data_IF_344681470884
#
_entry.id   IF_344681470884
#
_cell.length_a   1.000
_cell.length_b   1.000
_cell.length_c   1.000
_cell.angle_alpha   90.00
_cell.angle_beta   90.00
_cell.angle_gamma   90.00
#
_symmetry.space_group_name_H-M   'P 1'
#
loop_
_entity.id
_entity.type
_entity.pdbx_description
1 polymer ?
#
# COMPACT_ATOMS: atom_id res chain seq x y z
N UNK A 1 2.26 27.21 -23.40
CA UNK A 1 2.24 25.70 -23.34
C UNK A 1 2.86 25.61 -21.58
N UNK A 2 3.87 25.82 -21.12
CA UNK A 2 4.40 25.25 -19.80
C UNK A 2 3.19 25.91 -18.63
N UNK A 3 2.78 26.99 -19.37
CA UNK A 3 2.01 27.94 -17.56
C UNK A 3 0.72 27.32 -17.75
N UNK A 4 0.11 26.78 -18.86
CA UNK A 4 -1.37 25.79 -18.99
C UNK A 4 -1.37 24.58 -18.23
N UNK A 5 -0.20 24.23 -18.57
CA UNK A 5 0.62 22.88 -17.55
C UNK A 5 0.37 22.88 -16.10
N UNK A 6 1.10 24.00 -15.60
CA UNK A 6 1.36 24.22 -14.60
C UNK A 6 -0.13 24.52 -13.68
N UNK A 7 -1.15 25.45 -14.51
CA UNK A 7 -2.27 25.89 -13.94
C UNK A 7 -3.27 24.37 -13.77
N UNK A 8 -3.29 23.44 -14.92
CA UNK A 8 -3.50 22.04 -15.06
C UNK A 8 -3.72 21.05 -13.95
N UNK A 9 -2.43 21.24 -13.88
CA UNK A 9 -1.95 20.45 -12.67
C UNK A 9 -2.37 21.05 -11.14
N UNK A 10 -2.16 22.15 -11.21
CA UNK A 10 -2.87 23.15 -9.85
C UNK A 10 -4.35 22.60 -10.07
N UNK A 11 -4.87 22.61 -10.53
CA UNK A 11 -6.23 22.78 -10.54
C UNK A 11 -6.45 21.34 -10.34
N UNK A 12 -6.10 19.78 -11.01
CA UNK A 12 -6.14 18.40 -11.03
C UNK A 12 -5.75 17.98 -9.14
N UNK A 13 -4.36 18.22 -9.09
CA UNK A 13 -4.32 18.23 -7.20
C UNK A 13 -5.30 18.91 -6.54
N UNK A 14 -5.94 20.20 -6.67
CA UNK A 14 -6.65 20.54 -5.75
C UNK A 14 -8.10 20.27 -5.96
N UNK A 15 -8.59 19.46 -6.88
CA UNK A 15 -10.17 18.14 -7.08
C UNK A 15 -10.23 17.44 -6.16
N UNK A 16 -11.39 17.63 -5.32
CA UNK A 16 -11.66 17.10 -4.14
C UNK A 16 -12.32 15.65 -4.77
N UNK A 17 -13.02 15.11 -6.20
CA UNK A 17 -13.97 14.40 -6.36
C UNK A 17 -14.24 14.49 -8.02
N UNK A 18 -14.60 13.30 -8.45
CA UNK A 18 -14.78 13.24 -9.59
C UNK A 18 -15.21 14.26 -10.73
N UNK A 19 -16.43 15.09 -10.02
CA UNK A 19 -17.08 16.61 -10.81
C UNK A 19 -15.82 17.51 -10.78
N UNK A 20 -15.43 17.83 -9.61
CA UNK A 20 -14.40 18.93 -9.88
C UNK A 20 -13.22 18.47 -10.95
N UNK A 21 -12.48 17.15 -11.30
CA UNK A 21 -11.82 16.96 -12.55
C UNK A 21 -12.65 17.06 -13.63
N UNK A 22 -13.72 16.31 -13.75
CA UNK A 22 -14.72 16.58 -14.94
C UNK A 22 -14.57 18.28 -15.29
N UNK A 23 -14.65 19.07 -14.63
CA UNK A 23 -14.80 20.40 -14.63
C UNK A 23 -13.35 20.53 -15.33
N UNK A 24 -12.25 20.65 -14.66
CA UNK A 24 -10.96 21.06 -15.01
C UNK A 24 -10.89 20.44 -16.48
N UNK A 25 -11.11 18.95 -16.78
CA UNK A 25 -10.86 18.65 -17.89
C UNK A 25 -11.62 19.12 -19.61
N UNK A 26 -13.45 19.59 -18.74
CA UNK A 26 -13.84 20.48 -19.55
C UNK A 26 -13.26 21.73 -19.89
N UNK A 27 -12.88 22.49 -19.02
CA UNK A 27 -12.05 23.62 -19.11
C UNK A 27 -10.96 23.83 -19.73
N UNK A 28 -9.91 22.87 -19.65
CA UNK A 28 -8.91 23.13 -20.42
C UNK A 28 -9.38 22.07 -22.19
N UNK A 29 -10.54 21.31 -22.30
CA UNK A 29 -10.57 20.88 -23.39
C UNK A 29 -10.37 19.76 -24.09
N UNK A 30 -9.67 19.04 -22.54
CA UNK A 30 -9.37 17.47 -22.43
C UNK A 30 -10.79 16.44 -22.41
N UNK A 31 -11.89 16.99 -22.17
CA UNK A 31 -13.04 15.94 -21.85
C UNK A 31 -13.47 14.82 -22.82
N UNK A 32 -13.32 15.47 -23.81
CA UNK A 32 -13.95 14.74 -25.20
C UNK A 32 -13.25 14.12 -25.69
N UNK A 33 -12.88 12.61 -25.79
CA UNK A 33 -12.03 11.46 -26.63
C UNK A 33 -12.39 11.23 -27.66
N UNK A 34 -13.17 11.08 -28.20
CA UNK A 34 -13.74 11.53 -29.93
C UNK A 34 -12.57 12.31 -30.42
N UNK A 35 -11.68 11.10 -31.38
CA UNK A 35 -10.30 11.81 -32.16
C UNK A 35 -9.81 12.35 -31.58
N UNK A 36 -9.47 12.63 -29.88
CA UNK A 36 -8.49 13.37 -29.83
C UNK A 36 -7.08 12.48 -29.20
N UNK A 37 -6.04 13.34 -29.80
CA UNK A 37 -4.54 12.87 -29.81
C UNK A 37 -4.10 13.18 -28.58
N UNK A 38 -4.94 13.66 -27.65
CA UNK A 38 -4.27 13.99 -25.95
C UNK A 38 -4.45 12.91 -25.26
N UNK A 39 -5.36 11.87 -25.59
CA UNK A 39 -5.37 10.61 -24.46
C UNK A 39 -4.43 9.18 -25.26
N UNK A 40 -3.70 8.69 -24.51
CA UNK A 40 -3.02 6.72 -24.76
C UNK A 40 -4.28 6.29 -24.15
N UNK A 41 -3.45 4.88 -24.50
CA UNK A 41 -3.88 3.69 -23.61
C UNK A 41 -2.57 3.20 -22.92
N UNK A 42 -3.13 3.37 -21.39
CA UNK A 42 -2.52 2.74 -20.43
C UNK A 42 -1.65 1.48 -20.74
N UNK A 43 -0.55 1.52 -20.24
CA UNK A 43 0.46 0.21 -21.00
C UNK A 43 0.47 0.06 -22.43
N UNK A 44 0.11 0.66 -23.04
CA UNK A 44 0.02 0.74 -24.92
C UNK A 44 -0.64 -0.59 -25.28
N UNK A 45 -1.73 -1.11 -24.64
CA UNK A 45 -2.85 -1.88 -24.90
C UNK A 45 -4.53 -1.51 -24.33
N UNK A 46 -5.14 -1.72 -25.97
CA UNK A 46 -6.58 -1.35 -25.68
C UNK A 46 -7.34 -2.23 -25.43
N UNK A 47 -6.64 -3.53 -24.85
CA UNK A 47 -7.71 -4.51 -23.34
C UNK A 47 -7.30 -4.17 -22.23
N UNK A 48 -6.32 -3.57 -22.01
CA UNK A 48 -6.16 -3.20 -20.33
C UNK A 48 -7.44 -3.17 -19.43
N UNK A 49 -8.12 -3.11 -19.30
CA UNK A 49 -8.95 -3.03 -18.85
C UNK A 49 -9.64 -3.97 -17.84
N UNK A 50 -9.30 -5.44 -18.73
CA UNK A 50 -9.76 -6.78 -18.14
C UNK A 50 -8.74 -7.58 -17.02
N UNK A 51 -7.40 -6.83 -17.47
CA UNK A 51 -6.10 -6.98 -16.48
C UNK A 51 -6.19 -6.24 -15.68
N UNK A 52 -6.51 -4.96 -15.28
CA UNK A 52 -6.34 -3.99 -14.51
C UNK A 52 -7.59 -4.62 -13.45
N UNK A 53 -9.27 -4.60 -14.05
CA UNK A 53 -10.02 -5.19 -13.40
C UNK A 53 -10.06 -6.45 -13.05
N UNK A 54 -9.36 -7.49 -13.28
CA UNK A 54 -8.98 -8.72 -12.42
C UNK A 54 -8.09 -8.92 -11.58
N UNK A 55 -7.33 -7.97 -11.49
CA UNK A 55 -6.59 -7.33 -10.34
C UNK A 55 -7.06 -7.44 -8.87
N UNK A 56 -5.91 -7.33 -8.16
CA UNK A 56 -6.86 -7.49 -6.61
C UNK A 56 -8.31 -6.43 -6.21
N UNK A 57 -9.24 -7.62 -6.18
CA UNK A 57 -10.56 -7.25 -5.51
C UNK A 57 -10.78 -6.55 -4.25
N UNK A 58 -9.36 -6.72 -3.19
CA UNK A 58 -10.07 -5.85 -2.46
C UNK A 58 -9.48 -4.45 -2.19
N UNK A 59 -9.89 -3.00 -1.90
CA UNK A 59 -9.53 -1.84 -1.88
C UNK A 59 -8.53 -1.88 -0.96
N UNK A 60 -8.71 -2.05 0.18
CA UNK A 60 -7.27 -2.14 1.68
C UNK A 60 -5.96 -2.56 0.69
N UNK A 61 -6.47 -3.78 0.11
CA UNK A 61 -5.03 -4.81 -0.22
C UNK A 61 -4.13 -4.18 -1.41
N UNK A 62 -5.31 -3.45 -2.57
CA UNK A 62 -4.85 -2.45 -3.76
C UNK A 62 -4.09 -1.46 -3.01
N UNK A 63 -4.36 -0.57 -2.33
CA UNK A 63 -4.17 0.47 -1.29
C UNK A 63 -2.67 0.26 -0.84
N UNK A 64 -2.44 -0.62 0.12
CA UNK A 64 -1.34 -1.44 0.55
C UNK A 64 -0.25 -1.60 -0.47
N UNK A 65 -0.76 -1.89 -1.68
CA UNK A 65 0.13 -2.01 -2.60
C UNK A 65 0.85 -0.71 -2.97
N UNK A 66 0.40 0.16 -3.60
CA UNK A 66 0.92 1.49 -3.31
C UNK A 66 1.40 2.04 -3.11
N UNK A 67 1.42 1.63 -1.36
CA UNK A 67 2.23 2.43 0.09
C UNK A 67 3.71 1.34 -0.47
N UNK A 68 3.20 0.10 -0.24
CA UNK A 68 4.60 -0.84 -0.51
C UNK A 68 5.78 -0.34 -1.63
N UNK A 69 5.04 -0.46 -3.03
CA UNK A 69 5.94 0.25 -3.99
C UNK A 69 6.69 1.88 -3.97
N UNK A 70 5.82 2.97 -2.75
CA UNK A 70 6.53 4.08 -2.40
C UNK A 70 7.78 3.43 -1.72
N UNK A 71 7.54 2.33 -0.74
CA UNK A 71 8.69 1.74 0.52
C UNK A 71 9.75 1.57 -0.68
N UNK A 72 9.51 0.39 -1.67
CA UNK A 72 10.44 0.10 -2.52
C UNK A 72 11.27 1.60 -2.77
N UNK A 73 10.60 1.88 -3.43
CA UNK A 73 11.00 3.15 -4.30
C UNK A 73 12.18 4.39 -3.40
N UNK A 74 11.85 4.00 -1.81
CA UNK A 74 12.87 4.58 -1.32
C UNK A 74 14.09 4.09 -0.80
N UNK A 75 14.06 2.54 -0.87
CA UNK A 75 14.69 1.43 -0.49
C UNK A 75 15.80 1.45 -2.21
N UNK A 76 15.16 1.47 -3.07
CA UNK A 76 16.09 1.99 -4.28
C UNK A 76 17.14 2.97 -4.09
N UNK A 77 16.36 3.88 -3.96
CA UNK A 77 17.24 4.97 -3.76
C UNK A 77 18.12 5.52 -2.97
N UNK A 78 18.35 5.06 -1.72
CA UNK A 78 19.51 4.60 -0.76
C UNK A 78 20.04 4.19 -1.31
N UNK A 79 19.86 2.91 -1.87
CA UNK A 79 21.22 1.54 -2.53
C UNK A 79 21.56 2.68 -3.92
N UNK A 80 20.97 3.45 -4.56
CA UNK A 80 21.86 4.00 -5.67
C UNK A 80 22.46 5.11 -5.29
N UNK A 81 22.25 5.45 -4.05
CA UNK A 81 23.06 6.92 -3.67
C UNK A 81 24.20 6.46 -2.96
N UNK A 82 24.06 5.64 -2.22
CA UNK A 82 25.11 4.60 -1.55
C UNK A 82 26.24 4.19 -2.71
N UNK A 83 25.59 4.29 -4.03
CA UNK A 83 26.56 3.80 -5.35
C UNK A 83 26.33 2.83 -5.62
N UNK A 84 25.37 1.52 -5.34
CA UNK A 84 24.93 0.23 -5.24
C UNK A 84 24.20 -0.16 -6.02
N UNK A 85 24.69 -0.45 -7.43
CA UNK A 85 23.35 -1.28 -8.37
C UNK A 85 22.35 -2.44 -7.81
N UNK A 86 21.22 -1.85 -7.80
CA UNK A 86 20.22 -2.55 -6.81
C UNK A 86 20.27 -3.56 -6.71
N UNK A 87 20.31 -4.40 -8.55
CA UNK A 87 20.47 -6.10 -8.69
C UNK A 87 21.66 -6.50 -8.50
N UNK A 88 22.42 -5.57 -8.26
CA UNK A 88 24.00 -6.81 -8.07
C UNK A 88 24.09 -7.65 -6.87
N UNK A 89 24.78 -8.43 -6.96
CA UNK A 89 25.20 -9.22 -6.05
C UNK A 89 25.47 -8.76 -4.50
N UNK A 90 26.13 -7.66 -4.52
CA UNK A 90 26.71 -6.62 -3.37
C UNK A 90 25.22 -5.68 -3.24
N UNK A 91 24.26 -5.49 -3.39
CA UNK A 91 23.30 -5.28 -2.75
C UNK A 91 22.25 -6.21 -1.87
N UNK A 92 21.39 -5.86 -0.90
CA UNK A 92 21.21 -6.11 0.21
C UNK A 92 20.39 -7.38 -0.11
N UNK A 93 20.41 -8.42 0.37
CA UNK A 93 20.24 -10.25 0.36
C UNK A 93 18.43 -9.95 0.47
N UNK A 94 18.00 -9.16 1.66
CA UNK A 94 16.81 -9.19 2.36
C UNK A 94 15.97 -7.66 2.59
N UNK A 95 14.92 -7.54 2.54
CA UNK A 95 14.21 -6.36 3.35
C UNK A 95 14.93 -5.84 4.45
N UNK A 96 15.15 -6.67 5.05
CA UNK A 96 15.75 -6.39 6.50
C UNK A 96 17.24 -6.11 6.57
N UNK A 97 17.87 -6.97 5.71
CA UNK A 97 19.18 -5.85 5.47
C UNK A 97 19.40 -4.70 4.89
N UNK A 98 18.33 -4.33 4.38
CA UNK A 98 18.60 -3.13 3.06
C UNK A 98 17.70 -2.46 4.43
N UNK A 99 17.21 -2.24 5.27
CA UNK A 99 16.12 -1.50 6.36
C UNK A 99 17.40 -1.08 7.21
N UNK A 100 18.11 -2.49 7.76
CA UNK A 100 19.56 -1.77 8.46
C UNK A 100 20.47 -1.45 7.62
N UNK A 101 20.61 -1.52 6.42
CA UNK A 101 21.95 -0.77 6.04
C UNK A 101 21.91 0.50 6.10
N UNK A 102 20.66 0.99 5.41
CA UNK A 102 20.59 2.13 4.82
C UNK A 102 19.84 3.20 5.77
N UNK A 103 18.98 2.61 6.86
CA UNK A 103 18.26 3.54 7.99
C UNK A 103 18.55 3.24 9.37
N UNK A 104 19.07 2.67 9.57
CA UNK A 104 20.45 2.05 10.64
C UNK A 104 19.10 1.32 11.96
N UNK A 105 18.15 0.70 11.16
CA UNK A 105 17.35 0.32 11.87
C UNK A 105 17.25 -1.66 11.99
N UNK A 106 17.96 -1.65 13.19
CA UNK A 106 18.45 -2.91 13.97
C UNK A 106 17.38 -4.10 13.57
N UNK A 107 17.97 -5.22 13.19
CA UNK A 107 16.96 -6.46 12.56
C UNK A 107 15.69 -6.06 12.04
N UNK A 108 15.66 -4.80 11.27
CA UNK A 108 14.12 -4.21 10.53
C UNK A 108 13.44 -4.30 11.48
N UNK A 109 13.70 -3.90 13.24
CA UNK A 109 12.40 -3.88 14.22
C UNK A 109 11.68 -2.27 14.22
N UNK A 110 11.07 -1.96 13.69
CA UNK A 110 10.58 -0.71 14.09
C UNK A 110 10.41 0.36 15.30
N UNK A 111 10.56 -0.83 16.46
CA UNK A 111 9.89 -0.23 18.03
C UNK A 111 11.26 0.20 18.26
N UNK A 112 12.73 0.16 17.84
CA UNK A 112 13.93 0.61 18.00
C UNK A 112 14.16 1.88 17.95
N UNK A 113 12.84 2.35 17.03
CA UNK A 113 13.59 3.95 16.92
C UNK A 113 12.62 4.98 18.28
N UNK A 114 12.94 5.64 17.95
CA UNK A 114 12.59 6.80 18.76
C UNK A 114 11.61 7.96 17.87
N UNK A 115 10.49 8.39 18.62
CA UNK A 115 9.23 8.60 18.25
C UNK A 115 9.97 10.00 16.98
N UNK A 116 10.45 10.36 17.23
CA UNK A 116 11.49 11.17 16.65
C UNK A 116 12.02 10.91 15.05
N UNK A 117 12.53 9.62 15.10
CA UNK A 117 13.47 9.30 13.89
C UNK A 117 12.02 8.31 13.25
N UNK A 118 10.98 7.81 13.76
CA UNK A 118 9.96 7.31 13.54
C UNK A 118 9.09 8.17 12.70
N UNK A 119 8.97 9.31 13.05
CA UNK A 119 8.04 10.56 12.09
C UNK A 119 9.16 10.94 11.15
N UNK A 120 10.33 11.07 10.89
CA UNK A 120 11.26 11.52 10.01
C UNK A 120 11.29 10.79 9.14
N UNK A 121 10.60 9.14 9.31
CA UNK A 121 11.29 8.01 8.36
C UNK A 121 9.72 7.83 7.74
N UNK A 122 8.70 8.13 8.61
CA UNK A 122 7.10 8.08 8.39
C UNK A 122 7.22 9.31 6.82
N UNK A 123 8.02 10.40 6.63
CA UNK A 123 7.69 11.62 5.79
C UNK A 123 8.28 10.92 4.40
N UNK A 124 8.84 9.87 4.52
CA UNK A 124 9.70 9.22 3.39
C UNK A 124 8.62 8.87 2.42
N UNK A 125 7.41 8.03 3.17
CA UNK A 125 5.76 7.81 2.24
C UNK A 125 4.97 8.39 3.51
N UNK A 126 3.56 8.80 2.68
CA UNK A 126 2.65 9.09 3.47
C UNK A 126 1.30 8.83 2.22
N UNK A 127 0.49 8.44 3.69
CA UNK A 127 -1.28 8.85 3.22
C UNK A 127 -1.75 9.84 3.48
N UNK A 128 -2.48 10.91 2.59
CA UNK A 128 -3.18 11.43 2.87
C UNK A 128 -4.24 11.51 2.51
N UNK A 129 -5.36 11.68 3.49
CA UNK A 129 -6.97 11.96 3.18
C UNK A 129 -7.10 13.01 2.65
N UNK A 130 -7.63 14.07 1.57
CA UNK A 130 -8.24 15.04 0.85
C UNK A 130 -10.11 15.04 0.51
N UNK A 131 -10.40 16.10 0.60
CA UNK A 131 -11.91 15.93 -0.11
C UNK A 131 -12.92 16.28 1.56
N UNK A 132 -14.27 15.57 1.05
CA UNK A 132 -14.93 16.19 2.48
C UNK A 132 -15.13 15.07 3.32
N UNK A 133 -15.48 15.53 4.74
CA UNK A 133 -15.48 14.60 6.01
C UNK A 133 -17.14 13.40 5.18
N UNK A 134 -16.81 12.72 6.26
CA UNK A 134 -17.82 11.93 5.81
C UNK A 134 -19.03 12.16 6.52
N UNK A 135 -20.45 11.93 6.20
CA UNK A 135 -21.36 12.44 6.58
C UNK A 135 -22.01 11.32 7.11
N UNK A 136 -22.98 11.09 8.15
CA UNK A 136 -23.27 9.91 9.04
C UNK A 136 -24.69 9.33 7.93
N UNK A 137 -25.15 9.88 6.67
CA UNK A 137 -26.26 9.80 6.18
C UNK A 137 -25.88 9.63 4.80
N UNK A 138 -24.36 9.16 3.51
CA UNK A 138 -23.94 9.80 2.81
C UNK A 138 -23.54 8.57 2.58
N UNK A 139 -23.76 7.24 2.05
CA UNK A 139 -23.14 6.04 2.24
C UNK A 139 -22.00 6.15 0.72
N UNK A 140 -22.24 7.25 -0.26
CA UNK A 140 -21.38 7.37 -1.38
C UNK A 140 -20.31 8.20 -1.25
N UNK A 141 -20.09 8.68 -0.07
CA UNK A 141 -18.95 10.27 -0.04
C UNK A 141 -17.79 9.00 0.42
N UNK A 142 -17.28 9.29 -0.62
CA UNK A 142 -15.73 8.70 -0.27
C UNK A 142 -14.32 9.67 -0.29
N UNK A 143 -13.47 9.36 0.08
CA UNK A 143 -12.65 10.49 0.43
C UNK A 143 -11.51 10.39 -0.64
N UNK A 144 -10.34 11.39 -1.06
CA UNK A 144 -9.74 10.92 -2.15
C UNK A 144 -8.37 10.75 -1.20
N UNK A 145 -8.00 10.27 -1.76
CA UNK A 145 -6.17 9.96 -1.23
C UNK A 145 -5.07 10.57 -2.37
N UNK A 146 -4.09 11.01 -0.80
CA UNK A 146 -2.31 11.71 -2.10
C UNK A 146 -1.76 10.24 -1.34
N UNK A 147 -0.95 9.51 -2.05
CA UNK A 147 -0.13 8.73 -1.63
C UNK A 147 1.34 9.83 -2.34
N UNK A 148 1.97 9.68 -1.08
CA UNK A 148 3.20 10.67 -1.68
C UNK A 148 4.78 10.13 -1.31
N UNK A 149 5.74 9.76 -2.13
CA UNK A 149 6.99 9.21 -1.81
C UNK A 149 8.14 10.05 -2.26
N UNK A 150 9.33 9.97 -1.12
CA UNK A 150 10.45 10.46 -1.76
C UNK A 150 11.39 9.83 -2.03
N UNK A 151 11.27 8.78 -2.95
CA UNK A 151 11.68 7.52 -3.89
C UNK A 151 12.90 8.24 -4.98
N UNK A 152 12.61 7.20 -5.49
CA UNK A 152 13.92 7.59 -6.71
C UNK A 152 12.95 8.61 -7.71
N UNK A 153 11.53 8.77 -8.01
CA UNK A 153 10.94 9.23 -8.67
C UNK A 153 11.53 8.62 -10.15
N UNK A 154 10.61 9.46 -11.28
CA UNK A 154 11.06 8.85 -12.93
C UNK A 154 11.17 10.49 -13.30
N UNK A 155 11.81 10.39 -14.62
CA UNK A 155 11.84 11.74 -15.51
C UNK A 155 10.41 11.40 -16.37
N UNK A 156 9.78 12.68 -17.12
CA UNK A 156 9.07 12.96 -17.41
C UNK A 156 9.22 11.68 -18.47
N UNK A 157 9.92 11.18 -19.41
CA UNK A 157 10.64 10.64 -20.63
C UNK A 157 10.45 9.16 -20.43
N UNK A 158 10.65 8.31 -19.37
CA UNK A 158 10.31 7.62 -18.42
C UNK A 158 9.20 6.66 -17.66
N UNK A 159 8.19 7.61 -17.87
CA UNK A 159 7.23 7.59 -16.86
C UNK A 159 6.25 6.69 -18.11
N UNK A 160 6.10 6.47 -18.64
CA UNK A 160 5.40 5.76 -20.20
C UNK A 160 5.94 4.08 -19.74
N UNK A 161 7.29 3.62 -19.79
CA UNK A 161 7.53 2.47 -19.70
C UNK A 161 7.77 2.31 -18.24
N UNK A 162 7.58 3.11 -17.30
CA UNK A 162 7.85 2.53 -15.57
C UNK A 162 6.48 2.63 -15.14
N UNK A 163 5.89 4.02 -14.84
CA UNK A 163 4.89 4.11 -13.93
C UNK A 163 3.10 3.93 -14.89
N UNK A 164 2.93 3.93 -15.42
CA UNK A 164 2.30 3.58 -16.56
C UNK A 164 2.08 2.31 -17.93
N UNK A 165 3.05 1.65 -17.34
CA UNK A 165 3.36 0.21 -18.28
C UNK A 165 2.36 -0.81 -17.41
N UNK A 166 2.12 -1.52 -17.82
CA UNK A 166 1.52 -2.90 -17.49
C UNK A 166 2.90 -4.21 -18.13
N UNK A 167 2.87 -4.77 -16.79
CA UNK A 167 3.47 -6.18 -16.85
C UNK A 167 5.47 -5.98 -17.23
N UNK A 168 5.71 -4.80 -16.88
CA UNK A 168 7.05 -4.43 -17.44
C UNK A 168 8.08 -4.89 -15.85
N UNK A 169 8.08 -5.85 -15.87
CA UNK A 169 8.96 -6.69 -14.51
C UNK A 169 10.42 -6.01 -14.44
N UNK A 170 10.39 -4.27 -14.12
CA UNK A 170 11.43 -3.48 -13.79
C UNK A 170 11.88 -3.74 -12.19
N UNK A 171 11.14 -4.71 -11.33
CA UNK A 171 12.24 -4.57 -10.33
C UNK A 171 12.32 -6.84 -10.11
N UNK A 172 12.33 -7.13 -10.83
CA UNK A 172 12.26 -8.89 -10.67
C UNK A 172 13.74 -9.30 -9.86
N UNK A 173 14.69 -8.58 -10.28
CA UNK A 173 15.83 -8.79 -10.45
C UNK A 173 16.49 -8.54 -8.71
N UNK A 174 16.00 -7.63 -8.01
CA UNK A 174 16.07 -6.49 -6.58
C UNK A 174 15.31 -7.22 -5.31
N UNK A 175 16.22 -8.21 -4.96
CA UNK A 175 16.16 -9.04 -3.70
C UNK A 175 15.58 -8.41 -2.47
N UNK A 176 15.70 -7.00 -2.27
CA UNK A 176 15.20 -6.48 -1.24
C UNK A 176 13.94 -5.20 -1.06
N UNK A 177 13.12 -5.42 -2.36
CA UNK A 177 11.85 -5.25 -2.30
C UNK A 177 10.68 -6.16 -2.27
N UNK A 178 9.62 -5.32 -1.85
CA UNK A 178 8.56 -6.01 -1.41
C UNK A 178 7.74 -6.11 -2.72
N UNK A 179 7.46 -5.64 -3.66
CA UNK A 179 6.96 -5.51 -5.08
C UNK A 179 7.15 -6.62 -6.07
N UNK A 180 6.94 -7.82 -6.12
CA UNK A 180 7.33 -8.32 -6.99
C UNK A 180 6.71 -8.75 -8.61
N UNK A 181 5.08 -7.53 -8.68
CA UNK A 181 4.82 -7.70 -10.01
C UNK A 181 4.55 -5.98 -10.31
N UNK A 182 4.73 -5.69 -11.27
CA UNK A 182 4.43 -4.01 -11.17
C UNK A 182 2.83 -4.34 -11.96
N UNK A 183 1.92 -5.01 -11.57
CA UNK A 183 0.45 -5.22 -11.71
C UNK A 183 -0.17 -4.53 -10.67
N UNK A 184 0.62 -5.09 -9.31
CA UNK A 184 -0.74 -4.47 -8.17
C UNK A 184 -0.68 -3.13 -8.17
N UNK A 185 -0.11 -2.39 -8.58
CA UNK A 185 0.33 -0.61 -8.37
C UNK A 185 -0.53 -0.39 -9.39
N UNK A 186 -1.57 -0.95 -10.55
CA UNK A 186 -3.03 -0.52 -11.18
C UNK A 186 -4.45 -0.97 -10.70
N UNK A 187 -4.12 -1.89 -9.77
CA UNK A 187 -5.17 -2.62 -8.58
C UNK A 187 -6.35 -1.29 -8.42
N UNK A 188 -5.71 0.02 -7.58
CA UNK A 188 -5.99 1.10 -7.36
C UNK A 188 -7.27 1.68 -8.23
N UNK A 189 -6.79 1.58 -9.49
CA UNK A 189 -7.63 2.29 -10.57
C UNK A 189 -9.01 2.20 -10.25
N UNK A 190 -9.16 0.60 -10.25
CA UNK A 190 -10.70 0.28 -10.74
C UNK A 190 -12.13 0.16 -8.94
N UNK A 191 -11.05 0.90 -7.88
CA UNK A 191 -11.34 1.63 -6.80
C UNK A 191 -11.74 3.07 -6.53
N UNK A 192 -10.99 3.86 -7.60
CA UNK A 192 -11.16 5.38 -7.78
C UNK A 192 -12.62 5.42 -8.71
N UNK A 193 -13.68 6.35 -7.95
CA UNK A 193 -14.97 6.69 -8.27
C UNK A 193 -15.33 6.03 -9.41
N UNK A 194 -15.79 6.63 -10.92
CA UNK A 194 -16.93 5.87 -11.42
C UNK A 194 -15.88 6.21 -13.13
N UNK A 195 -14.59 6.98 -12.96
CA UNK A 195 -14.21 7.34 -14.42
C UNK A 195 -12.61 6.84 -13.78
N UNK A 196 -12.72 6.19 -12.79
CA UNK A 196 -11.36 5.56 -12.50
C UNK A 196 -10.00 6.71 -12.47
N UNK A 197 -9.95 7.46 -12.11
CA UNK A 197 -9.27 9.11 -12.22
C UNK A 197 -8.08 8.87 -10.84
N UNK A 198 -7.10 8.99 -11.61
CA UNK A 198 -5.66 9.02 -10.95
C UNK A 198 -4.92 9.71 -11.23
N UNK A 199 -4.20 11.10 -10.64
CA UNK A 199 -3.18 11.83 -11.02
C UNK A 199 -2.03 11.46 -10.38
N UNK A 200 -1.26 10.97 -11.42
CA UNK A 200 0.19 10.81 -10.98
C UNK A 200 1.41 11.87 -11.40
N UNK A 201 2.45 12.22 -10.49
CA UNK A 201 3.23 13.21 -11.15
C UNK A 201 4.61 12.68 -10.40
N UNK A 202 5.52 12.50 -11.36
CA UNK A 202 6.79 12.42 -10.87
C UNK A 202 8.25 13.01 -11.48
N UNK A 203 8.93 13.03 -10.14
CA UNK A 203 10.32 13.99 -10.55
C UNK A 203 11.80 13.08 -9.94
N UNK A 204 12.72 12.60 -10.95
CA UNK A 204 13.25 11.80 -10.68
C UNK A 204 14.66 12.84 -9.78
N UNK A 205 15.04 11.71 -8.70
CA UNK A 205 15.99 12.19 -7.82
C UNK A 205 17.28 12.97 -8.52
N UNK A 206 17.41 14.36 -8.05
CA UNK A 206 18.93 15.21 -8.39
C UNK A 206 19.76 14.51 -9.42
N UNK A 207 20.34 13.34 -8.35
CA UNK A 207 21.73 12.80 -8.04
C UNK A 207 21.54 11.58 -9.25
N UNK A 208 20.57 11.04 -9.59
CA UNK A 208 20.19 10.21 -10.21
C UNK A 208 19.58 10.30 -11.66
N UNK A 209 19.79 11.58 -12.22
CA UNK A 209 19.62 12.24 -13.75
C UNK A 209 21.01 11.57 -14.34
N UNK A 210 20.34 10.86 -15.38
CA UNK A 210 21.19 10.68 -16.53
C UNK A 210 21.70 11.31 -18.18
N UNK A 211 22.29 10.98 -18.95
CA UNK A 211 22.05 12.26 -19.92
C UNK A 211 21.01 11.69 -20.83
N UNK A 212 19.77 12.50 -21.14
CA UNK A 212 18.82 12.58 -21.94
C UNK A 212 17.82 12.63 -20.67
N UNK A 213 17.93 12.31 -19.56
CA UNK A 213 16.98 12.62 -19.07
C UNK A 213 16.44 14.38 -18.45
N UNK A 214 15.05 14.42 -18.06
CA UNK A 214 14.75 15.81 -17.74
C UNK A 214 14.36 15.95 -16.19
N UNK A 215 15.41 17.40 -15.59
CA UNK A 215 15.10 17.56 -14.41
C UNK A 215 13.62 18.19 -14.06
N UNK A 216 12.73 17.73 -14.52
CA UNK A 216 11.29 18.69 -14.43
C UNK A 216 10.21 17.56 -14.10
N UNK A 217 9.23 17.77 -12.85
CA UNK A 217 8.56 17.07 -12.92
C UNK A 217 7.84 16.84 -14.23
N UNK A 218 7.01 15.55 -15.04
CA UNK A 218 6.48 15.16 -15.41
C UNK A 218 4.81 14.62 -14.54
N UNK A 219 3.43 14.89 -15.05
CA UNK A 219 2.28 14.52 -14.92
C UNK A 219 1.45 13.45 -15.76
N UNK A 220 0.81 13.41 -15.53
CA UNK A 220 -0.66 12.55 -15.59
C UNK A 220 -1.89 12.20 -15.30
N UNK A 221 -2.97 12.31 -16.06
CA UNK A 221 -4.30 11.86 -15.46
C UNK A 221 -4.85 10.85 -16.31
N UNK A 222 -4.63 9.16 -15.48
CA UNK A 222 -5.41 8.03 -15.90
C UNK A 222 -6.88 8.35 -15.52
N UNK A 223 -8.38 7.87 -17.05
CA UNK A 223 -9.27 8.18 -16.52
C UNK A 223 -9.64 6.67 -17.46
N UNK A 224 -10.51 5.85 -16.99
CA UNK A 224 -11.65 5.22 -17.08
C UNK A 224 -12.57 5.20 -18.62
N UNK A 225 -12.56 4.97 -19.65
CA UNK A 225 -13.13 5.11 -20.57
C UNK A 225 -14.36 3.85 -21.09
N UNK A 226 -15.85 4.24 -20.80
CA UNK A 226 -16.50 3.13 -21.02
C UNK A 226 -16.73 3.35 -23.06
N UNK A 227 -17.34 1.72 -23.43
CA UNK A 227 -17.89 2.10 -24.41
C UNK A 227 -18.84 2.91 -25.00
N UNK A 228 -19.88 3.43 -24.71
CA UNK A 228 -20.66 4.48 -24.84
C UNK A 228 -19.79 5.29 -25.06
N UNK A 229 -18.86 6.21 -24.31
CA UNK A 229 -18.19 7.27 -24.55
C UNK A 229 -16.97 7.03 -26.22
N UNK A 230 -17.30 5.82 -26.76
CA UNK A 230 -16.09 5.43 -27.86
C UNK A 230 -16.96 4.90 -29.08
N UNK A 231 -18.33 5.47 -29.36
CA UNK A 231 -18.99 5.02 -30.28
C UNK A 231 -19.75 3.80 -30.21
N UNK A 232 -19.77 2.81 -29.07
CA UNK A 232 -20.42 1.30 -29.21
C UNK A 232 -19.31 0.49 -30.03
N UNK A 233 -18.02 1.00 -30.41
CA UNK A 233 -17.20 0.41 -31.41
C UNK A 233 -16.58 -0.73 -30.62
N UNK A 234 -16.42 -0.57 -28.92
CA UNK A 234 -15.84 -1.63 -28.26
C UNK A 234 -16.46 -2.67 -27.23
N UNK A 235 -16.36 -3.76 -27.03
CA UNK A 235 -17.12 -4.63 -25.95
C UNK A 235 -16.77 -4.54 -24.66
N UNK A 236 -15.42 -3.41 -24.44
CA UNK A 236 -15.44 -3.22 -22.57
C UNK A 236 -14.90 -2.22 -22.71
N UNK A 237 -14.67 -1.34 -21.58
CA UNK A 237 -14.24 -0.12 -21.04
C UNK A 237 -12.59 -0.27 -21.26
N UNK A 238 -11.93 0.87 -21.29
CA UNK A 238 -10.15 1.09 -21.17
C UNK A 238 -10.05 1.89 -20.78
N UNK A 239 -8.82 1.87 -20.07
CA UNK A 239 -7.90 2.73 -19.37
C UNK A 239 -7.00 3.39 -19.67
N UNK A 240 -7.27 5.20 -20.13
CA UNK A 240 -6.45 5.89 -20.71
C UNK A 240 -5.56 6.70 -20.12
N UNK A 241 -4.25 7.68 -20.26
CA UNK A 241 -4.11 8.42 -19.39
C UNK A 241 -3.90 9.74 -20.22
N UNK A 242 -3.90 11.23 -19.80
CA UNK A 242 -3.63 12.00 -20.58
C UNK A 242 -2.13 12.52 -20.77
N UNK A 243 -2.05 12.99 -22.20
CA UNK A 243 -0.79 12.71 -23.03
C UNK A 243 -0.83 14.23 -24.20
N UNK A 244 -1.31 15.31 -23.93
CA UNK A 244 -1.20 16.12 -24.60
C UNK A 244 -0.31 16.37 -25.69
N UNK A 245 -1.03 16.06 -26.83
CA UNK A 245 -0.24 16.26 -27.85
C UNK A 245 0.47 14.94 -28.33
N UNK A 246 0.40 13.72 -27.74
CA UNK A 246 1.27 12.64 -27.11
C UNK A 246 2.50 12.65 -26.39
N UNK A 247 2.60 13.64 -25.56
CA UNK A 247 3.75 13.84 -24.63
C UNK A 247 3.14 13.55 -23.07
N UNK A 248 4.36 13.68 -21.91
CA UNK A 248 3.92 13.01 -20.88
C UNK A 248 3.41 15.07 -20.26
N UNK A 249 3.01 15.92 -19.79
CA UNK A 249 3.06 17.31 -19.85
C UNK A 249 3.88 17.85 -18.43
N UNK A 250 4.37 18.69 -19.17
CA UNK A 250 6.12 18.68 -17.76
C UNK A 250 6.19 20.21 -17.45
N UNK A 251 6.68 20.10 -15.78
CA UNK A 251 6.15 21.09 -15.17
C UNK A 251 7.78 22.08 -14.39
N UNK A 252 8.25 22.98 -14.69
CA UNK A 252 9.07 23.80 -14.07
C UNK A 252 9.56 23.45 -12.23
N UNK A 253 8.25 23.78 -11.76
CA UNK A 253 7.88 23.92 -10.24
C UNK A 253 9.49 23.08 -9.72
N UNK A 254 10.20 23.74 -8.70
CA UNK A 254 11.22 23.20 -7.63
C UNK A 254 10.09 22.39 -7.37
N UNK A 255 9.10 22.16 -6.50
CA UNK A 255 9.03 22.09 -5.43
C UNK A 255 7.26 21.57 -5.85
N UNK A 256 6.65 20.61 -5.49
CA UNK A 256 4.81 20.63 -5.02
C UNK A 256 4.46 20.52 -3.59
N UNK A 257 3.70 21.33 -3.22
CA UNK A 257 2.80 21.66 -1.85
C UNK A 257 1.80 20.31 -1.86
N UNK A 258 1.99 19.72 -1.06
CA UNK A 258 1.31 18.13 -0.74
C UNK A 258 0.10 18.18 0.41
N UNK A 259 0.87 19.61 1.29
CA UNK A 259 -0.13 19.31 2.42
C UNK A 259 -0.90 21.09 2.91
N UNK A 260 -1.63 21.49 3.30
CA UNK A 260 -2.00 22.71 3.11
C UNK A 260 -1.85 23.24 4.08
N UNK A 261 -1.50 23.04 5.08
CA UNK A 261 -1.39 24.05 6.76
C UNK A 261 0.43 23.94 7.49
N UNK A 262 0.12 24.50 8.23
CA UNK A 262 0.97 24.42 9.36
C UNK A 262 1.08 23.76 10.73
N UNK A 263 -0.68 22.93 10.42
CA UNK A 263 -0.84 22.22 11.32
C UNK A 263 -0.69 20.60 11.41
N UNK A 264 -0.22 19.75 10.07
CA UNK A 264 0.77 18.93 10.03
C UNK A 264 1.72 18.53 10.19
N UNK A 265 2.04 18.93 11.65
CA UNK A 265 3.27 18.90 12.09
C UNK A 265 3.77 17.62 12.23
N UNK A 266 4.78 16.52 12.75
CA UNK A 266 6.25 16.76 12.13
C UNK A 266 6.22 17.00 10.38
N UNK A 267 5.15 16.49 9.58
CA UNK A 267 5.37 16.36 8.51
C UNK A 267 5.41 17.28 7.56
N UNK A 268 6.55 17.90 6.88
CA UNK A 268 7.42 18.59 5.40
C UNK A 268 5.52 18.76 4.74
N UNK A 269 5.36 20.02 4.32
CA UNK A 269 4.24 20.54 3.47
C UNK A 269 4.81 20.54 1.43
N UNK A 270 6.23 20.24 1.41
CA UNK A 270 6.71 20.52 0.17
C UNK A 270 7.81 19.20 -0.32
N UNK A 271 7.32 18.70 -1.15
CA UNK A 271 7.88 17.78 -2.08
C UNK A 271 8.83 18.21 -2.92
N UNK A 272 10.28 17.94 -3.17
CA UNK A 272 10.90 18.47 -4.47
C UNK A 272 11.76 17.11 -4.63
N UNK A 273 11.08 15.91 -5.17
CA UNK A 273 11.62 15.35 -5.40
C UNK A 273 10.98 13.86 -5.36
N UNK A 274 10.40 12.61 -6.12
CA UNK A 274 9.91 11.88 -5.64
C UNK A 274 8.55 11.33 -6.43
N UNK A 275 7.64 10.77 -5.89
CA UNK A 275 6.50 10.51 -7.11
C UNK A 275 4.82 11.11 -5.93
N UNK A 276 3.90 11.47 -6.61
CA UNK A 276 2.62 11.87 -6.12
C UNK A 276 1.98 11.07 -6.63
N UNK A 277 0.80 10.52 -6.46
CA UNK A 277 -0.15 9.71 -6.62
C UNK A 277 -1.34 9.58 -6.42
N UNK A 278 -2.76 10.99 -6.46
CA UNK A 278 -3.71 11.24 -6.17
C UNK A 278 -4.79 10.02 -6.52
N UNK A 279 -5.63 9.68 -5.87
CA UNK A 279 -6.71 8.53 -6.01
C UNK A 279 -8.10 9.67 -5.75
N UNK A 280 -8.49 9.80 -6.72
CA UNK A 280 -10.26 10.37 -6.62
C UNK A 280 -11.71 9.71 -6.14
N UNK A 281 -11.77 9.56 -5.20
CA UNK A 281 -12.89 8.96 -4.29
C UNK A 281 -12.93 7.78 -4.10
N UNK A 282 -12.09 7.69 -3.62
CA UNK A 282 -11.48 5.85 -3.59
C UNK A 282 -12.34 5.51 -2.36
N UNK A 283 -13.04 4.24 -3.18
CA UNK A 283 -13.97 3.53 -2.78
C UNK A 283 -13.69 2.37 -1.33
N UNK A 284 -13.57 3.21 -0.24
CA UNK A 284 -13.49 2.61 1.12
C UNK A 284 -14.46 3.05 1.89
N UNK A 285 -15.05 2.70 2.91
CA UNK A 285 -15.92 3.17 3.57
C UNK A 285 -15.19 3.69 4.56
N UNK A 286 -15.67 4.71 5.38
CA UNK A 286 -14.83 5.59 6.17
C UNK A 286 -16.13 6.34 7.05
N UNK A 287 -15.90 6.15 8.31
CA UNK A 287 -16.66 6.79 9.50
C UNK A 287 -15.95 7.87 10.40
N UNK A 288 -14.65 8.12 9.95
CA UNK A 288 -14.05 8.97 10.92
C UNK A 288 -12.68 9.06 10.03
N UNK A 289 -11.52 9.86 10.85
CA UNK A 289 -10.55 9.68 10.23
C UNK A 289 -9.67 8.55 10.19
N UNK A 290 -9.49 8.94 9.00
CA UNK A 290 -8.30 7.74 8.42
C UNK A 290 -7.16 7.00 9.13
N UNK A 291 -6.66 8.10 10.17
CA UNK A 291 -5.51 8.30 11.38
C UNK A 291 -6.16 7.38 12.70
N UNK A 292 -7.65 6.47 12.53
CA UNK A 292 -8.07 5.94 13.40
C UNK A 292 -8.66 4.46 12.70
N UNK A 293 -9.57 4.49 11.83
CA UNK A 293 -10.31 3.73 10.93
C UNK A 293 -9.51 3.07 9.61
N UNK A 294 -9.27 3.59 9.10
CA UNK A 294 -8.41 3.21 7.64
C UNK A 294 -6.57 2.40 8.24
N UNK A 295 -6.39 3.42 9.06
CA UNK A 295 -4.80 3.04 9.72
C UNK A 295 -5.11 1.61 10.73
N UNK A 296 -6.02 1.34 11.25
CA UNK A 296 -6.14 -0.13 11.32
C UNK A 296 -6.37 -1.35 10.67
N UNK A 297 -6.95 -1.08 9.70
CA UNK A 297 -7.61 -1.78 8.74
C UNK A 297 -5.86 -2.14 7.62
N UNK A 298 -5.25 -1.35 7.66
CA UNK A 298 -3.98 -1.26 6.67
C UNK A 298 -2.75 -2.02 7.71
N UNK A 299 -3.16 -1.60 9.02
CA UNK A 299 -2.20 -1.99 9.80
C UNK A 299 -2.10 -4.29 9.85
N UNK A 300 -3.21 -3.88 9.29
CA UNK A 300 -4.01 -5.56 9.32
C UNK A 300 -3.85 -6.17 8.13
N UNK A 301 -3.99 -5.73 6.91
CA UNK A 301 -3.22 -6.02 5.56
C UNK A 301 -1.84 -6.01 5.53
N UNK A 302 -1.24 -5.50 6.11
CA UNK A 302 0.42 -4.92 6.00
C UNK A 302 1.17 -5.64 7.48
N UNK A 303 0.98 -6.57 8.05
CA UNK A 303 1.22 -7.10 9.32
C UNK A 303 2.77 -6.43 9.93
N UNK A 304 3.97 -6.61 9.00
CA UNK A 304 4.80 -5.76 9.41
C UNK A 304 5.32 -4.68 8.25
N UNK A 305 5.61 -3.58 8.39
CA UNK A 305 6.11 -2.43 7.65
C UNK A 305 7.63 -2.42 7.09
N UNK A 306 8.40 -2.46 6.34
CA UNK A 306 9.90 -2.33 6.43
C UNK A 306 10.28 -0.99 7.34
N UNK A 307 9.60 -0.45 6.85
CA UNK A 307 9.69 1.95 6.77
C UNK A 307 8.32 2.03 7.53
N UNK A 308 8.31 3.16 8.54
CA UNK A 308 6.94 3.77 9.13
C UNK A 308 6.50 4.31 7.95
N UNK A 309 5.51 4.50 7.39
CA UNK A 309 4.22 5.36 6.82
C UNK A 309 3.84 6.13 7.14
N UNK A 310 3.75 7.62 6.76
CA UNK A 310 2.90 8.80 7.79
C UNK A 310 1.55 8.65 7.52
N UNK A 311 0.26 8.67 8.27
CA UNK A 311 -0.57 8.66 7.55
C UNK A 311 -1.70 10.22 8.03
N UNK A 312 -1.95 11.05 7.19
CA UNK A 312 -2.56 12.44 7.84
C UNK A 312 -4.25 12.13 7.13
N UNK A 313 -4.87 13.13 7.82
CA UNK A 313 -6.28 13.62 7.43
C UNK A 313 -6.51 15.18 7.38
N UNK A 314 -6.08 15.63 6.31
CA UNK A 314 -6.49 17.19 6.64
C UNK A 314 -8.22 17.06 5.79
N UNK A 315 -9.03 16.39 6.14
CA UNK A 315 -10.13 16.60 6.29
C UNK A 315 -11.56 17.59 7.68
N UNK A 316 -10.38 17.78 8.40
CA UNK A 316 -10.66 19.20 9.31
C UNK A 316 -11.60 18.07 10.43
N UNK A 317 -11.49 16.93 10.78
CA UNK A 317 -12.29 16.49 11.61
C UNK A 317 -11.91 17.13 12.90
N UNK A 318 -12.81 17.44 13.88
CA UNK A 318 -12.58 17.71 15.30
C UNK A 318 -12.25 16.61 16.09
N UNK A 319 -11.20 16.94 17.38
CA UNK A 319 -10.86 16.11 18.21
C UNK A 319 -9.28 15.19 17.78
N UNK A 320 -8.82 14.97 18.45
CA UNK A 320 -7.90 13.96 18.36
C UNK A 320 -6.26 14.34 17.54
N UNK A 321 -5.27 13.81 16.88
CA UNK A 321 -4.55 14.28 15.73
C UNK A 321 -4.75 13.74 14.93
N UNK A 322 -4.69 14.72 13.84
CA UNK A 322 -4.70 14.87 12.44
C UNK A 322 -3.73 13.68 11.67
N UNK A 323 -2.66 13.58 12.52
CA UNK A 323 -1.65 12.53 11.52
C UNK A 323 -1.10 11.41 13.06
N UNK A 324 -0.42 10.05 12.13
CA UNK A 324 -0.26 9.18 12.68
C UNK A 324 0.74 8.55 12.01
N UNK A 325 0.96 7.38 12.30
CA UNK A 325 1.86 6.46 11.45
C UNK A 325 1.50 4.95 10.94
N UNK A 326 1.67 4.26 9.95
CA UNK A 326 1.44 2.83 10.16
C UNK A 326 2.93 2.02 10.47
N UNK A 327 2.70 0.89 10.88
CA UNK A 327 3.80 0.88 11.62
C UNK A 327 3.59 -0.95 11.02
N UNK A 328 2.30 -1.82 10.77
CA UNK A 328 2.06 -2.66 10.84
C UNK A 328 1.61 -3.62 12.40
N UNK A 329 1.00 -4.64 12.45
CA UNK A 329 0.34 -5.08 13.27
C UNK A 329 1.21 -5.74 14.46
N UNK A 330 2.79 -6.12 14.12
CA UNK A 330 3.17 -6.65 14.77
C UNK A 330 4.21 -5.83 15.57
N UNK A 331 4.33 -4.29 14.84
CA UNK A 331 5.08 -3.18 15.47
C UNK A 331 4.31 -2.58 16.52
N UNK A 332 3.03 -2.72 16.00
CA UNK A 332 2.08 -1.62 17.04
C UNK A 332 1.92 -2.58 18.57
N UNK A 333 1.91 -3.80 18.25
CA UNK A 333 0.95 -4.55 19.63
C UNK A 333 2.67 -5.39 20.13
N UNK A 334 3.65 -5.21 19.98
CA UNK A 334 4.76 -6.26 20.11
C UNK A 334 4.64 -6.29 22.26
N UNK A 335 4.17 -4.87 22.34
CA UNK A 335 4.25 -4.62 24.18
C UNK A 335 2.57 -5.51 24.99
N UNK A 336 1.56 -6.05 24.06
CA UNK A 336 0.33 -6.67 23.54
C UNK A 336 0.58 -8.14 24.01
N UNK A 337 1.49 -8.54 23.75
CA UNK A 337 1.48 -10.03 23.65
C UNK A 337 1.83 -10.82 24.93
N UNK A 338 0.92 -11.81 25.27
CA UNK A 338 1.31 -12.49 26.70
C UNK A 338 2.82 -13.33 26.27
N UNK A 339 3.95 -12.72 27.09
CA UNK A 339 5.31 -13.21 27.29
C UNK A 339 6.16 -13.20 25.76
N UNK A 340 5.76 -11.89 25.16
CA UNK A 340 5.89 -11.80 23.86
C UNK A 340 5.72 -11.96 22.47
N UNK A 341 6.74 -12.14 21.61
CA UNK A 341 6.58 -13.09 20.13
C UNK A 341 7.13 -14.04 20.36
N UNK A 342 6.59 -15.14 19.80
CA UNK A 342 7.13 -16.69 19.54
C UNK A 342 7.82 -16.51 17.88
N UNK A 343 9.18 -17.33 18.08
CA UNK A 343 9.09 -17.99 16.69
C UNK A 343 9.52 -19.16 16.70
N UNK A 344 9.21 -19.95 15.52
CA UNK A 344 9.27 -21.45 14.94
C UNK A 344 9.98 -21.63 13.68
N UNK A 345 10.49 -22.86 12.83
CA UNK A 345 10.58 -23.11 11.96
C UNK A 345 9.86 -24.31 12.04
N UNK A 346 9.31 -24.73 10.55
CA UNK A 346 8.60 -25.92 10.08
C UNK A 346 9.22 -26.66 8.65
N UNK A 347 9.25 -27.89 8.51
CA UNK A 347 9.30 -28.04 6.91
C UNK A 347 8.18 -28.62 6.69
N UNK A 348 8.31 -28.19 5.60
CA UNK A 348 6.98 -28.85 4.69
C UNK A 348 7.55 -29.31 3.37
N UNK A 349 6.79 -31.26 3.48
CA UNK A 349 7.24 -31.84 2.14
C UNK A 349 6.95 -30.72 0.87
N UNK A 350 7.47 -31.19 0.07
CA UNK A 350 7.55 -30.70 -1.41
C UNK A 350 7.19 -28.95 -1.04
N UNK A 351 6.56 -28.56 -0.23
CA UNK A 351 6.97 -26.62 -0.09
C UNK A 351 8.16 -26.22 0.12
N UNK A 352 9.17 -27.04 1.34
CA UNK A 352 10.07 -26.20 1.79
C UNK A 352 9.89 -25.58 3.17
N UNK A 353 11.18 -24.92 3.23
CA UNK A 353 11.01 -24.43 4.90
C UNK A 353 10.28 -22.97 5.34
N UNK A 354 9.48 -22.87 6.62
CA UNK A 354 9.25 -21.83 6.49
C UNK A 354 9.00 -21.37 7.94
N UNK A 355 9.43 -20.35 8.17
CA UNK A 355 9.50 -19.34 9.62
C UNK A 355 7.79 -18.90 9.76
N UNK A 356 7.98 -18.99 11.40
CA UNK A 356 6.55 -19.01 11.33
C UNK A 356 6.98 -18.23 12.84
N UNK A 357 5.79 -16.79 12.89
CA UNK A 357 5.90 -15.89 13.62
C UNK A 357 4.42 -16.14 14.68
N UNK A 358 4.25 -16.28 15.89
CA UNK A 358 3.08 -15.80 16.41
C UNK A 358 2.86 -15.35 17.61
N UNK A 359 1.90 -14.63 18.73
CA UNK A 359 1.94 -14.80 19.73
C UNK A 359 0.17 -14.36 19.77
N UNK A 360 0.07 -14.55 21.07
CA UNK A 360 -1.10 -14.17 22.14
C UNK A 360 -1.47 -13.23 22.55
N UNK A 361 -2.20 -12.48 22.01
CA UNK A 361 -2.69 -10.95 22.80
C UNK A 361 -3.41 -11.09 23.98
N UNK A 362 -2.86 -9.97 24.95
CA UNK A 362 -3.45 -10.33 26.20
C UNK A 362 -5.14 -9.51 26.40
N UNK A 363 -5.62 -10.95 26.30
CA UNK A 363 -7.16 -10.12 26.59
C UNK A 363 -7.54 -10.49 28.12
N UNK A 364 -7.26 -9.30 28.55
CA UNK A 364 -7.65 -9.49 30.39
C UNK A 364 -8.81 -9.30 30.30
N UNK A 365 -9.80 -9.69 30.85
CA UNK A 365 -11.86 -9.71 30.82
C UNK A 365 -11.89 -7.95 30.96
N UNK A 366 -12.80 -7.68 30.10
CA UNK A 366 -13.02 -6.05 30.07
C UNK A 366 -13.78 -5.81 31.59
N UNK A 367 -14.35 -6.58 31.72
CA UNK A 367 -15.40 -6.58 33.37
C UNK A 367 -14.21 -6.40 34.72
N UNK A 368 -13.19 -7.02 34.35
CA UNK A 368 -12.10 -6.62 35.62
C UNK A 368 -10.89 -5.21 35.64
N UNK A 369 -11.44 -4.82 34.69
CA UNK A 369 -10.86 -3.25 34.67
C UNK A 369 -11.77 -2.54 34.76
N UNK A 370 -11.44 -1.77 36.35
CA UNK A 370 -11.86 -0.66 37.10
C UNK A 370 -12.21 0.53 36.18
N UNK A 371 -11.20 0.71 34.97
CA UNK A 371 -11.29 1.93 34.23
C UNK A 371 -12.35 2.14 32.80
N UNK A 372 -12.77 3.01 32.52
CA UNK A 372 -13.31 3.18 31.14
C UNK A 372 -12.39 3.29 29.97
N UNK A 373 -11.38 3.56 30.01
CA UNK A 373 -10.70 3.84 29.26
C UNK A 373 -9.60 2.55 28.71
N UNK A 374 -9.62 1.79 29.51
CA UNK A 374 -8.91 0.21 29.36
C UNK A 374 -10.18 -0.66 28.80
N UNK A 375 -11.17 -0.84 28.93
CA UNK A 375 -12.36 -1.48 28.54
C UNK A 375 -12.48 -0.50 26.85
N UNK A 376 -12.18 0.55 26.72
CA UNK A 376 -12.03 0.95 25.65
C UNK A 376 -11.04 0.67 24.52
N UNK A 377 -9.94 0.17 25.04
CA UNK A 377 -8.78 -0.14 24.18
C UNK A 377 -8.79 -1.28 24.15
N UNK A 378 -9.51 -1.90 25.17
CA UNK A 378 -9.77 -3.81 24.61
C UNK A 378 -10.28 -4.31 23.31
N UNK A 379 -11.86 -3.44 23.78
CA UNK A 379 -12.77 -3.48 22.63
C UNK A 379 -12.03 -2.92 21.38
N UNK A 380 -11.13 -2.00 21.01
CA UNK A 380 -10.61 -1.62 19.87
C UNK A 380 -9.43 -2.57 19.68
N UNK A 381 -8.86 -3.58 20.40
CA UNK A 381 -7.76 -4.36 19.72
C UNK A 381 -9.17 -5.54 19.49
N UNK A 382 -9.85 -6.01 19.97
CA UNK A 382 -10.76 -7.41 19.19
C UNK A 382 -11.00 -6.58 17.49
N UNK A 383 -11.10 -5.32 17.59
CA UNK A 383 -11.61 -5.19 16.16
C UNK A 383 -10.62 -4.32 15.12
N UNK A 384 -9.07 -4.89 15.40
CA UNK A 384 -8.28 -4.29 14.79
C UNK A 384 -7.47 -5.49 13.82
N UNK A 385 -7.91 -6.50 14.92
CA UNK A 385 -7.24 -7.52 13.39
C UNK A 385 -8.23 -9.24 13.29
N UNK A 386 -8.17 -9.98 12.48
CA UNK A 386 -8.86 -11.02 12.97
C UNK A 386 -8.20 -12.13 12.93
N UNK A 387 -8.32 -13.25 14.26
CA UNK A 387 -7.18 -14.22 14.36
C UNK A 387 -6.94 -15.14 13.24
N UNK A 388 -5.93 -15.82 13.30
CA UNK A 388 -5.93 -16.80 12.88
C UNK A 388 -3.67 -16.89 11.70
N UNK A 389 -3.82 -17.79 10.72
CA UNK A 389 -2.68 -17.28 10.48
C UNK A 389 -2.79 -17.12 9.19
N UNK A 390 -2.16 -15.93 9.15
CA UNK A 390 -1.48 -15.07 7.91
C UNK A 390 -0.40 -15.57 6.65
N UNK A 391 -0.28 -15.86 5.64
CA UNK A 391 0.29 -16.34 4.47
C UNK A 391 1.04 -14.89 4.29
N UNK A 392 2.50 -14.71 4.50
CA UNK A 392 2.91 -12.94 4.50
C UNK A 392 4.06 -13.05 3.55
N UNK A 393 4.52 -12.64 3.06
CA UNK A 393 5.66 -11.76 1.87
C UNK A 393 6.09 -10.68 2.03
N UNK A 394 7.22 -10.50 2.32
CA UNK A 394 7.95 -9.66 3.41
C UNK A 394 6.59 -8.49 4.13
N UNK A 395 6.16 -9.28 4.95
CA UNK A 395 5.33 -8.58 5.73
C UNK A 395 3.73 -8.33 5.58
N UNK A 396 3.86 -8.42 3.83
CA UNK A 396 2.06 -8.31 3.52
C UNK A 396 1.78 -9.80 3.37
N UNK A 397 0.03 -9.22 3.77
CA UNK A 397 -0.43 -10.05 3.85
C UNK A 397 -1.23 -10.79 1.93
N UNK A 398 -1.27 -12.19 2.15
CA UNK A 398 -1.65 -12.43 0.63
C UNK A 398 -2.35 -14.01 1.00
N UNK A 399 -2.84 -13.87 1.86
CA UNK A 399 -3.67 -15.18 2.59
C UNK A 399 -3.84 -15.31 3.66
N UNK A 400 -4.69 -16.08 4.73
CA UNK A 400 -5.59 -16.19 5.67
C UNK A 400 -6.00 -17.43 5.52
N UNK A 401 -5.93 -18.52 6.97
CA UNK A 401 -6.25 -19.35 7.68
C UNK A 401 -7.43 -18.56 8.69
N UNK A 402 -8.55 -18.92 8.47
CA UNK A 402 -9.56 -18.19 9.71
C UNK A 402 -8.97 -18.90 11.30
N UNK A 403 -9.51 -17.87 12.19
CA UNK A 403 -9.60 -18.34 13.23
C UNK A 403 -10.08 -19.59 14.28
N UNK A 404 -10.95 -19.59 13.24
CA UNK A 404 -11.78 -21.17 13.57
C UNK A 404 -10.83 -22.32 13.42
N UNK A 405 -9.72 -22.18 12.30
CA UNK A 405 -8.72 -23.41 12.32
C UNK A 405 -7.80 -23.61 14.18
N UNK A 406 -7.98 -22.85 15.21
CA UNK A 406 -7.52 -22.43 15.94
C UNK A 406 -8.45 -23.22 17.13
N UNK A 407 -9.71 -22.77 16.55
CA UNK A 407 -10.60 -23.61 17.74
C UNK A 407 -10.59 -25.00 17.31
N UNK A 408 -11.03 -25.37 16.05
CA UNK A 408 -11.53 -26.65 15.77
C UNK A 408 -10.47 -27.73 15.30
N UNK A 409 -9.39 -27.48 14.71
CA UNK A 409 -8.42 -28.06 14.64
C UNK A 409 -7.65 -28.15 15.57
N UNK A 410 -7.36 -26.68 15.94
CA UNK A 410 -6.11 -26.95 17.28
C UNK A 410 -6.59 -27.42 18.75
N UNK A 411 -8.14 -27.07 18.45
CA UNK A 411 -8.58 -27.55 19.76
C UNK A 411 -7.88 -26.46 21.22
N UNK A 412 -7.91 -24.79 20.84
CA UNK A 412 -6.97 -23.86 21.69
C UNK A 412 -8.66 -22.97 21.61
N UNK A 413 -9.71 -23.28 22.19
CA UNK A 413 -10.98 -22.34 21.63
C UNK A 413 -10.88 -21.09 22.32
N UNK A 414 -10.36 -20.64 23.94
CA UNK A 414 -9.94 -19.64 24.42
C UNK A 414 -8.95 -18.38 23.97
N UNK A 415 -8.15 -19.10 22.55
CA UNK A 415 -7.48 -18.44 21.73
C UNK A 415 -7.75 -18.23 20.26
N UNK A 416 -8.75 -18.57 19.89
CA UNK A 416 -10.04 -17.87 18.43
C UNK A 416 -9.59 -16.92 17.87
N UNK A 417 -9.90 -15.68 19.49
CA UNK A 417 -9.90 -14.76 18.78
C UNK A 417 -8.53 -13.64 19.10
N UNK A 418 -7.44 -14.56 19.84
CA UNK A 418 -6.44 -13.56 20.16
C UNK A 418 -4.94 -14.50 19.87
N UNK A 419 -4.97 -15.67 19.40
CA UNK A 419 -3.53 -15.83 18.66
C UNK A 419 -3.67 -15.51 17.10
N UNK A 420 -2.61 -14.74 17.16
CA UNK A 420 -1.97 -14.19 15.57
C UNK A 420 -0.81 -15.04 15.04
N UNK A 421 -0.99 -15.39 14.17
CA UNK A 421 0.09 -16.74 13.43
C UNK A 421 0.48 -15.80 12.23
N UNK A 422 1.63 -15.66 11.68
CA UNK A 422 2.47 -14.94 10.53
C UNK A 422 3.52 -16.33 10.01
N UNK A 423 2.81 -16.88 8.91
CA UNK A 423 3.48 -17.89 8.25
C UNK A 423 4.41 -16.87 7.39
N UNK A 424 5.37 -17.23 7.25
CA UNK A 424 6.70 -16.34 6.22
C UNK A 424 6.77 -17.06 5.10
N UNK A 425 6.47 -16.41 4.10
CA UNK A 425 6.57 -17.39 2.74
C UNK A 425 7.65 -17.10 1.84
N UNK A 426 8.93 -15.88 2.50
CA UNK A 426 10.11 -15.39 1.77
C UNK A 426 10.99 -16.55 1.15
N UNK A 427 11.15 -17.38 1.73
CA UNK A 427 12.21 -18.67 1.34
C UNK A 427 11.37 -20.17 0.32
N UNK A 428 10.10 -19.82 0.01
CA UNK A 428 9.74 -20.98 -0.79
C UNK A 428 9.94 -20.10 -2.27
N UNK A 429 10.15 -21.83 -2.63
CA UNK A 429 10.41 -21.20 -4.41
C UNK A 429 9.04 -20.16 -5.05
N UNK A 430 9.70 -19.80 -5.94
CA UNK A 430 8.53 -19.19 -6.82
C UNK A 430 7.66 -19.72 -7.81
N UNK A 431 7.45 -20.87 -7.66
CA UNK A 431 6.10 -21.44 -8.14
C UNK A 431 5.51 -21.75 -6.51
N UNK A 432 5.81 -22.13 -5.72
CA UNK A 432 5.02 -22.55 -4.36
C UNK A 432 4.13 -20.78 -3.71
N UNK A 433 5.23 -19.77 -3.87
CA UNK A 433 4.67 -18.59 -3.90
C UNK A 433 3.69 -17.96 -4.38
N UNK A 434 3.38 -18.44 -5.88
CA UNK A 434 2.60 -18.02 -6.88
C UNK A 434 1.31 -18.59 -6.78
N UNK A 435 1.49 -19.78 -6.30
CA UNK A 435 0.15 -20.76 -5.85
C UNK A 435 -0.60 -19.96 -4.87
N UNK A 436 0.65 -19.84 -3.65
CA UNK A 436 -0.20 -19.28 -2.33
C UNK A 436 -0.73 -17.78 -2.30
N UNK A 437 -0.20 -17.04 -3.51
CA UNK A 437 -0.15 -15.74 -3.62
C UNK A 437 -1.52 -15.44 -4.60
N UNK A 438 -2.25 -16.21 -5.28
CA UNK A 438 -2.79 -16.21 -6.69
C UNK A 438 -4.22 -15.18 -6.24
N UNK A 439 -4.72 -14.15 -7.04
CA UNK A 439 -5.47 -12.84 -7.09
C UNK A 439 -6.36 -13.13 -6.38
N UNK A 440 -7.02 -14.02 -5.84
CA UNK A 440 -7.97 -13.78 -5.01
C UNK A 440 -7.98 -13.95 -3.52
N UNK A 441 -7.03 -13.06 -2.74
CA UNK A 441 -7.00 -12.97 -1.63
C UNK A 441 -7.67 -13.64 -0.59
N UNK A 442 -9.15 -13.65 -0.45
CA UNK A 442 -10.30 -13.68 -0.05
C UNK A 442 -10.60 -14.85 0.81
N UNK A 443 -10.29 -15.76 -0.89
CA UNK A 443 -10.22 -16.99 -1.32
C UNK A 443 -9.37 -17.62 -1.65
N UNK A 444 -8.36 -18.07 -0.62
CA UNK A 444 -7.11 -18.70 -0.70
C UNK A 444 -7.77 -20.33 -1.45
N UNK A 445 -7.27 -20.04 -2.26
CA UNK A 445 -7.70 -21.31 -3.16
C UNK A 445 -7.03 -22.59 -2.25
N UNK A 446 -7.81 -23.86 -2.26
CA UNK A 446 -7.95 -25.12 -2.17
C UNK A 446 -6.59 -25.60 -2.88
N UNK A 447 -5.20 -25.61 -2.45
CA UNK A 447 -4.55 -25.82 -3.13
C UNK A 447 -3.66 -26.83 -1.99
N UNK A 448 -3.36 -28.15 -2.81
CA UNK A 448 -2.15 -29.25 -2.24
C UNK A 448 -1.02 -28.28 -1.23
N UNK A 449 -0.43 -27.71 -1.34
CA UNK A 449 0.63 -26.61 -0.91
C UNK A 449 -0.24 -25.84 0.26
N UNK A 450 -1.11 -25.63 0.30
CA UNK A 450 -1.43 -24.73 1.59
C UNK A 450 -2.36 -25.91 2.31
N UNK A 451 -3.03 -27.27 2.23
CA UNK A 451 -3.05 -27.88 2.80
C UNK A 451 -1.99 -28.66 3.61
N UNK A 452 -0.84 -28.93 3.47
CA UNK A 452 0.42 -29.35 3.00
C UNK A 452 1.23 -28.23 4.55
N UNK A 453 0.99 -27.22 4.46
CA UNK A 453 1.34 -26.14 5.50
C UNK A 453 0.58 -25.93 6.33
N UNK A 454 -1.05 -26.36 6.31
CA UNK A 454 -1.94 -26.05 7.43
C UNK A 454 -1.61 -27.60 8.36
N UNK A 455 -1.32 -28.98 7.42
CA UNK A 455 -1.22 -29.98 8.25
C UNK A 455 -0.27 -29.99 8.88
N UNK A 456 1.22 -29.22 8.45
CA UNK A 456 2.31 -28.98 9.23
C UNK A 456 2.27 -27.88 10.49
N UNK A 457 1.67 -27.14 10.20
CA UNK A 457 1.64 -26.39 11.08
C UNK A 457 0.99 -26.35 12.40
N UNK A 458 -0.55 -27.58 12.09
CA UNK A 458 -1.52 -28.15 13.11
C UNK A 458 -0.70 -28.68 14.79
N UNK A 459 0.17 -29.54 14.49
CA UNK A 459 1.05 -30.32 15.78
C UNK A 459 1.83 -29.14 16.01
N UNK A 460 2.31 -28.11 15.40
CA UNK A 460 3.28 -26.82 16.00
C UNK A 460 2.21 -25.83 16.96
N UNK A 461 1.22 -25.99 16.75
CA UNK A 461 0.34 -25.06 17.26
C UNK A 461 -0.49 -25.75 18.59
N UNK A 462 -1.10 -27.20 17.80
CA UNK A 462 -1.95 -27.98 18.73
C UNK A 462 -1.34 -28.66 19.90
N UNK A 463 -0.04 -28.89 19.83
CA UNK A 463 0.72 -29.28 21.28
C UNK A 463 2.09 -28.83 21.77
N UNK A 464 1.76 -27.20 21.01
CA UNK A 464 2.78 -25.95 21.98
C UNK A 464 1.93 -26.06 23.29
N UNK A 465 3.16 -26.06 24.51
CA UNK A 465 2.47 -26.78 25.72
C UNK A 465 2.61 -24.96 26.42
N UNK A 466 2.94 -23.80 26.05
CA UNK A 466 2.57 -22.92 26.08
C UNK A 466 1.61 -22.39 25.81
N UNK A 467 0.75 -22.55 24.76
CA UNK A 467 -0.93 -22.00 24.19
C UNK A 467 -1.19 -23.19 25.10
N UNK A 468 -1.22 -24.35 25.14
CA UNK A 468 -2.52 -25.02 26.07
C UNK A 468 -2.37 -24.52 27.58
N UNK A 469 -1.45 -23.61 27.80
CA UNK A 469 -1.35 -23.11 29.25
C UNK A 469 -2.12 -22.16 28.81
N UNK A 470 -2.30 -21.27 27.93
CA UNK A 470 -2.98 -20.07 27.68
C UNK A 470 -4.58 -20.42 27.73
N UNK A 471 -4.79 -21.43 27.14
CA UNK A 471 -6.01 -21.57 26.72
C UNK A 471 -6.90 -22.43 28.02
#
# INVERSE_FOLDING_TARGET
MQDKNQELFNKLLKAENEKDVIKVLKDFGFWDIKNSKDWKFFGDNEANYSTINNQNTDQYGALVEKLVNSIDANLILEARLSGLDPESEKAPSSIQDAVEKFFNIKEGNLNTLSNKDADNLAQRTMLVATGAKAKKNKKDQFPSFLIIDKGEGQSPNNMEDTLLSLNKGNKQKIKFVQGLHNQGGTAVIRHCGDYGFQLIASKKHPKLIEKGDSNEWGFTLTRRVSDDEREGQYRSSVVMYLAPGGEIPRLKSKKIRVLPGEDFNPYKKDLEQGTIVKLYEYKVPQKSKITLDLRRRLNSVLLSSPLPIGIVDTRGYGGGRPTDRILGLWNIKEGQFIDGIKYAEIKVPDVGDLKIKYGVFETRDPESSKNNEEKKKKKQLKAEFKSGAYFTLNGQTHGLIPGAFIRRKCKLDELEDNLLIDIQIESLSTRVRENLTKTDRNNSSEGKERDAIESALLPLIRDNAWLKQLN
#
